data_IF_725025385533
#
_entry.id   IF_725025385533
#
_cell.length_a   1.000
_cell.length_b   1.000
_cell.length_c   1.000
_cell.angle_alpha   90.00
_cell.angle_beta   90.00
_cell.angle_gamma   90.00
#
_symmetry.space_group_name_H-M   'P 1'
#
loop_
_entity.id
_entity.type
_entity.pdbx_description
1 polymer ?
#
# COMPACT_ATOMS: atom_id res chain seq x y z
N UNK A 1 -15.90 -2.21 -5.48
CA UNK A 1 -17.02 -0.99 -5.16
C UNK A 1 -18.22 -1.10 -4.44
N UNK A 2 -18.64 -2.39 -4.78
CA UNK A 2 -20.11 -2.44 -3.97
C UNK A 2 -20.30 -1.70 -2.56
N UNK A 3 -19.15 -2.64 -1.82
CA UNK A 3 -18.91 -2.79 0.02
C UNK A 3 -18.53 -0.74 -0.01
N UNK A 4 -17.89 -0.06 -0.84
CA UNK A 4 -17.09 1.02 -0.72
C UNK A 4 -18.44 2.21 -0.50
N UNK A 5 -18.52 3.32 0.18
CA UNK A 5 -19.02 4.18 -0.05
C UNK A 5 -19.12 5.00 -1.21
N UNK A 6 -20.40 6.03 -1.29
CA UNK A 6 -20.29 6.24 -2.47
C UNK A 6 -19.29 7.79 -2.49
N UNK A 7 -19.20 8.46 -1.01
CA UNK A 7 -18.62 9.43 -0.95
C UNK A 7 -16.92 9.19 -1.21
N UNK A 8 -16.32 7.57 -0.63
CA UNK A 8 -15.38 7.47 -1.12
C UNK A 8 -14.65 7.15 -2.44
N UNK A 9 -16.02 6.10 -2.98
CA UNK A 9 -15.72 6.66 -4.55
C UNK A 9 -15.58 7.65 -5.25
N UNK A 10 -16.28 8.62 -4.89
CA UNK A 10 -16.11 9.45 -5.69
C UNK A 10 -14.89 10.49 -5.30
N UNK A 11 -14.53 10.57 -3.89
CA UNK A 11 -13.15 11.07 -3.79
C UNK A 11 -11.85 10.63 -4.55
N UNK A 12 -12.12 8.96 -4.48
CA UNK A 12 -11.17 8.21 -5.79
C UNK A 12 -11.41 9.06 -7.54
N UNK A 13 -12.84 9.15 -7.25
CA UNK A 13 -12.95 9.46 -8.89
C UNK A 13 -12.39 11.10 -8.86
N UNK A 14 -12.38 11.76 -8.70
CA UNK A 14 -11.99 12.92 -8.12
C UNK A 14 -10.54 13.04 -8.34
N UNK A 15 -9.46 12.55 -7.69
CA UNK A 15 -8.48 11.95 -7.28
C UNK A 15 -8.18 11.87 -9.03
N UNK A 16 -8.71 10.51 -9.64
CA UNK A 16 -8.27 9.74 -10.56
C UNK A 16 -8.48 10.90 -12.29
N UNK A 17 -9.19 11.78 -11.83
CA UNK A 17 -9.44 12.90 -13.03
C UNK A 17 -8.67 13.56 -13.09
N UNK A 18 -8.17 14.09 -11.48
CA UNK A 18 -7.29 15.27 -11.67
C UNK A 18 -5.53 14.94 -12.22
N UNK A 19 -5.38 13.47 -11.13
CA UNK A 19 -3.95 13.43 -11.61
C UNK A 19 -3.80 12.63 -13.36
N UNK A 20 -4.69 11.28 -13.79
CA UNK A 20 -4.44 11.09 -15.04
C UNK A 20 -5.00 12.26 -16.37
N UNK A 21 -6.38 13.15 -16.24
CA UNK A 21 -6.18 13.77 -17.26
C UNK A 21 -5.86 15.11 -17.07
N UNK A 22 -5.14 16.14 -15.81
CA UNK A 22 -4.98 16.92 -15.93
C UNK A 22 -3.50 17.06 -15.61
N UNK A 23 -3.19 16.24 -14.58
CA UNK A 23 -1.75 16.36 -13.56
C UNK A 23 -0.97 15.86 -15.03
N UNK A 24 -1.23 14.42 -15.35
CA UNK A 24 -0.03 13.78 -16.11
C UNK A 24 -0.62 14.67 -17.27
N UNK A 25 -0.81 14.99 -18.52
CA UNK A 25 -1.21 15.72 -19.25
C UNK A 25 -0.07 16.96 -19.23
N UNK A 26 -0.50 17.33 -18.62
CA UNK A 26 0.45 18.77 -18.02
C UNK A 26 1.78 18.75 -17.75
N UNK A 27 1.95 17.42 -17.31
CA UNK A 27 3.57 16.86 -16.93
C UNK A 27 4.13 16.96 -18.43
N UNK A 28 3.47 16.32 -18.94
CA UNK A 28 3.87 15.28 -20.58
C UNK A 28 3.89 16.25 -21.38
N UNK A 29 2.71 17.19 -22.03
CA UNK A 29 2.79 17.98 -23.13
C UNK A 29 3.10 19.63 -23.25
N UNK A 30 2.96 19.81 -21.83
CA UNK A 30 3.10 21.08 -21.59
C UNK A 30 4.86 21.57 -20.75
N UNK A 31 4.87 21.06 -19.92
CA UNK A 31 6.10 21.71 -18.97
C UNK A 31 7.12 20.30 -19.59
N UNK A 32 7.23 19.15 -20.02
CA UNK A 32 8.36 18.12 -20.24
C UNK A 32 9.08 17.75 -18.99
N UNK A 33 8.54 17.54 -17.92
CA UNK A 33 8.88 17.61 -16.62
C UNK A 33 9.40 16.21 -16.36
N UNK A 34 11.42 16.41 -16.10
CA UNK A 34 12.16 15.16 -16.26
C UNK A 34 11.89 14.50 -17.68
N UNK A 35 11.77 15.00 -18.81
CA UNK A 35 12.32 14.47 -20.24
C UNK A 35 11.40 13.97 -20.38
N UNK A 36 10.31 13.69 -19.51
CA UNK A 36 8.63 13.11 -20.18
C UNK A 36 8.72 12.35 -21.38
N UNK A 37 8.83 12.92 -22.39
CA UNK A 37 9.08 13.07 -24.13
C UNK A 37 9.38 12.01 -24.56
N UNK A 38 10.29 11.72 -23.97
CA UNK A 38 11.33 10.75 -24.35
C UNK A 38 11.21 8.84 -23.75
N UNK A 39 9.83 8.88 -23.53
CA UNK A 39 9.40 7.51 -22.77
C UNK A 39 7.95 7.58 -23.02
N UNK A 40 6.93 6.80 -23.06
CA UNK A 40 6.03 6.62 -23.19
C UNK A 40 4.97 6.94 -21.86
N UNK A 41 4.17 7.52 -22.02
CA UNK A 41 3.47 8.14 -21.08
C UNK A 41 2.71 7.50 -19.97
N UNK A 42 2.60 6.27 -20.07
CA UNK A 42 1.94 4.76 -19.55
C UNK A 42 3.37 3.28 -20.36
N UNK A 43 3.98 3.25 -18.63
CA UNK A 43 5.03 2.06 -18.87
C UNK A 43 5.13 1.56 -17.27
N UNK A 44 5.46 0.55 -17.19
CA UNK A 44 5.65 -0.22 -15.85
C UNK A 44 7.30 -0.72 -16.18
N UNK A 45 7.65 0.05 -17.44
CA UNK A 45 9.15 -0.37 -17.28
C UNK A 45 10.04 1.02 -17.07
N UNK A 46 11.14 0.31 -16.66
CA UNK A 46 12.55 1.72 -16.59
C UNK A 46 13.39 1.83 -18.16
N UNK A 47 13.53 3.13 -17.95
CA UNK A 47 13.93 3.86 -19.15
C UNK A 47 15.90 4.70 -18.71
N UNK A 48 16.45 4.59 -19.71
CA UNK A 48 17.73 4.97 -19.55
C UNK A 48 17.82 6.47 -20.04
N UNK A 49 18.88 7.19 -20.06
CA UNK A 49 18.51 8.50 -20.80
C UNK A 49 18.20 9.33 -22.32
N UNK A 50 18.17 7.89 -22.85
CA UNK A 50 18.14 8.01 -24.51
C UNK A 50 16.82 7.44 -24.96
N UNK A 51 16.15 6.93 -23.65
CA UNK A 51 14.36 6.53 -23.80
C UNK A 51 14.74 4.91 -24.26
N UNK A 52 15.77 4.12 -24.54
CA UNK A 52 15.72 2.42 -24.16
C UNK A 52 15.34 2.16 -22.67
N UNK A 53 14.83 1.04 -23.00
CA UNK A 53 14.52 -0.26 -21.89
C UNK A 53 15.87 -0.04 -21.02
N UNK A 54 15.75 0.06 -19.60
CA UNK A 54 17.11 0.18 -18.93
C UNK A 54 17.16 -1.32 -18.67
N UNK A 55 18.63 -1.94 -19.13
CA UNK A 55 19.56 -3.13 -18.82
C UNK A 55 19.96 -3.16 -17.08
N UNK A 56 18.76 -3.66 -16.10
CA UNK A 56 19.55 -4.10 -14.90
C UNK A 56 20.90 -4.91 -14.61
N UNK A 57 20.79 -5.98 -15.32
CA UNK A 57 21.89 -6.55 -15.37
C UNK A 57 23.52 -6.27 -15.12
N UNK A 58 23.17 -4.74 -16.22
CA UNK A 58 24.55 -4.04 -16.36
C UNK A 58 24.98 -3.38 -14.89
N UNK A 59 23.79 -3.24 -14.01
CA UNK A 59 24.47 -2.52 -12.85
C UNK A 59 24.83 -3.43 -11.78
N UNK A 60 24.65 -4.81 -11.60
CA UNK A 60 24.89 -5.27 -10.34
C UNK A 60 26.28 -5.83 -10.58
N UNK A 61 26.94 -6.54 -9.38
CA UNK A 61 27.71 -7.21 -8.87
C UNK A 61 27.10 -8.76 -8.87
N UNK A 62 28.17 -9.75 -9.44
CA UNK A 62 27.42 -10.91 -8.89
C UNK A 62 26.60 -11.41 -7.35
N UNK A 63 26.88 -10.39 -6.46
CA UNK A 63 26.42 -10.51 -4.96
C UNK A 63 25.31 -9.56 -4.64
N UNK A 64 24.60 -9.34 -6.16
CA UNK A 64 23.15 -8.27 -5.91
C UNK A 64 23.85 -6.86 -5.47
N UNK A 65 24.52 -6.10 -5.45
CA UNK A 65 24.88 -5.20 -4.78
C UNK A 65 25.03 -3.98 -6.40
N UNK A 66 25.25 -2.73 -5.75
CA UNK A 66 25.09 -2.13 -6.96
C UNK A 66 26.51 -1.58 -6.91
N UNK A 67 26.97 -1.84 -8.29
CA UNK A 67 28.39 -1.18 -9.10
C UNK A 67 28.44 0.26 -9.35
N UNK A 68 28.93 1.41 -8.65
CA UNK A 68 28.88 2.65 -8.62
C UNK A 68 29.30 3.22 -10.34
N UNK A 69 30.55 2.50 -10.47
CA UNK A 69 31.15 3.07 -11.60
C UNK A 69 30.48 2.43 -12.80
N UNK A 70 29.38 0.90 -13.03
CA UNK A 70 29.15 0.53 -14.00
C UNK A 70 27.81 1.89 -14.36
N UNK A 71 27.10 1.77 -12.94
CA UNK A 71 26.07 2.92 -13.43
C UNK A 71 26.17 4.10 -13.68
N UNK A 72 27.33 5.16 -13.20
CA UNK A 72 28.02 6.23 -13.76
C UNK A 72 27.94 6.05 -15.33
N UNK A 73 28.89 4.92 -15.48
CA UNK A 73 28.93 4.94 -17.54
C UNK A 73 27.65 4.88 -18.22
N UNK A 74 27.14 3.92 -17.58
CA UNK A 74 25.93 3.07 -18.26
C UNK A 74 24.91 3.88 -18.63
N UNK A 75 24.28 4.85 -17.50
CA UNK A 75 22.96 5.77 -17.54
C UNK A 75 22.33 5.80 -16.62
N UNK A 76 22.08 7.47 -15.86
CA UNK A 76 20.64 7.68 -15.56
C UNK A 76 19.67 6.74 -15.16
N UNK A 77 18.65 6.40 -14.44
CA UNK A 77 17.59 5.69 -14.26
C UNK A 77 16.19 6.82 -14.42
N UNK A 78 15.65 6.57 -15.93
CA UNK A 78 14.14 7.51 -15.77
C UNK A 78 13.45 6.48 -15.59
N UNK A 79 12.48 6.71 -15.14
CA UNK A 79 10.90 6.55 -15.10
C UNK A 79 9.99 7.01 -15.70
N UNK A 80 8.74 6.54 -16.27
CA UNK A 80 7.98 7.01 -17.04
C UNK A 80 7.12 7.86 -16.18
N UNK A 81 6.47 9.31 -17.02
CA UNK A 81 5.72 9.98 -15.92
C UNK A 81 4.47 9.98 -15.14
N UNK A 82 3.92 8.81 -15.53
CA UNK A 82 3.11 8.52 -14.83
C UNK A 82 3.32 7.73 -13.60
N UNK A 83 4.67 6.86 -13.99
CA UNK A 83 5.06 6.04 -12.56
C UNK A 83 5.62 6.97 -11.87
N UNK A 84 6.47 7.71 -12.21
CA UNK A 84 7.20 9.32 -11.27
C UNK A 84 5.93 9.93 -10.58
N UNK A 85 4.97 10.50 -11.11
CA UNK A 85 3.82 10.88 -10.76
C UNK A 85 3.25 9.90 -9.81
N UNK A 86 3.25 8.15 -9.92
CA UNK A 86 2.71 7.89 -9.16
C UNK A 86 3.34 7.44 -7.78
N UNK A 87 4.53 7.42 -7.84
CA UNK A 87 5.88 7.78 -6.75
C UNK A 87 5.05 8.53 -5.56
N UNK A 88 4.96 10.07 -6.72
CA UNK A 88 4.62 11.21 -5.86
C UNK A 88 3.14 11.17 -5.15
N UNK A 89 1.99 10.77 -5.85
CA UNK A 89 1.09 10.82 -5.04
C UNK A 89 1.22 9.95 -4.07
N UNK A 90 1.89 8.60 -3.64
CA UNK A 90 2.48 8.25 -2.42
C UNK A 90 2.54 8.46 -1.57
N UNK A 91 3.62 9.71 -1.72
CA UNK A 91 4.08 10.52 -1.15
C UNK A 91 3.22 11.48 -0.39
N UNK A 92 2.24 11.74 -1.03
CA UNK A 92 0.96 12.67 -0.88
C UNK A 92 0.20 12.18 -0.24
N UNK A 93 -0.55 10.81 -0.65
CA UNK A 93 -1.39 10.11 0.69
C UNK A 93 -1.04 9.69 2.43
N UNK A 94 0.46 9.41 2.10
CA UNK A 94 0.36 9.11 3.43
C UNK A 94 1.08 10.08 4.70
N UNK A 95 1.28 11.24 4.03
CA UNK A 95 1.16 12.14 4.47
C UNK A 95 -0.12 13.09 5.37
N UNK A 96 -1.04 12.77 4.54
CA UNK A 96 -2.39 12.78 4.24
C UNK A 96 -2.55 12.51 5.07
N UNK A 97 -2.98 10.80 5.05
CA UNK A 97 -3.57 9.83 5.98
C UNK A 97 -2.40 10.27 7.70
N UNK A 98 -1.96 10.52 7.94
CA UNK A 98 -1.55 11.10 9.57
C UNK A 98 -1.78 12.07 9.71
N UNK A 99 -2.04 13.33 8.89
CA UNK A 99 -2.46 14.34 9.04
C UNK A 99 -4.43 14.35 9.26
N UNK A 100 -4.88 13.77 8.14
CA UNK A 100 -6.42 13.56 8.41
C UNK A 100 -6.80 12.91 9.35
N UNK A 101 -6.36 11.81 9.89
CA UNK A 101 -6.51 10.85 10.93
C UNK A 101 -6.50 11.82 12.42
N UNK A 102 -4.89 12.27 12.52
CA UNK A 102 -4.90 13.44 13.67
C UNK A 102 -5.86 14.35 13.83
N UNK A 103 -6.37 15.15 12.72
CA UNK A 103 -7.19 16.43 12.92
C UNK A 103 -8.79 16.05 12.91
N UNK A 104 -9.06 14.81 12.25
CA UNK A 104 -10.75 14.85 12.32
C UNK A 104 -10.82 13.44 13.24
N UNK A 105 -10.22 12.69 13.71
CA UNK A 105 -10.42 11.30 14.78
C UNK A 105 -9.74 11.54 15.71
N UNK A 106 -8.56 11.97 15.60
CA UNK A 106 -7.67 12.30 17.09
C UNK A 106 -7.87 12.50 18.42
N UNK A 107 -9.00 13.13 18.29
CA UNK A 107 -9.93 13.63 19.39
C UNK A 107 -10.46 12.29 20.13
N UNK A 108 -11.32 11.47 19.24
CA UNK A 108 -12.13 10.02 19.18
C UNK A 108 -11.13 9.30 19.78
N UNK A 109 -10.11 9.09 18.74
CA UNK A 109 -9.00 7.91 19.45
C UNK A 109 -8.62 8.30 20.58
N UNK A 110 -8.33 9.38 21.21
CA UNK A 110 -8.04 9.53 22.49
C UNK A 110 -8.48 9.11 23.29
N UNK A 111 -10.17 9.54 23.17
CA UNK A 111 -11.36 9.87 24.45
C UNK A 111 -11.51 7.86 24.66
N UNK A 112 -11.30 7.44 23.52
CA UNK A 112 -11.73 5.96 22.86
C UNK A 112 -10.46 5.12 23.37
N UNK A 113 -9.69 5.16 23.17
CA UNK A 113 -7.79 5.00 24.07
C UNK A 113 -8.28 4.99 25.62
N UNK A 114 -8.48 6.40 26.20
CA UNK A 114 -8.38 6.57 27.49
C UNK A 114 -9.85 5.78 27.94
N UNK A 115 -11.19 5.64 27.36
CA UNK A 115 -12.27 5.05 27.89
C UNK A 115 -12.13 3.18 28.22
N UNK A 116 -11.36 2.79 27.09
CA UNK A 116 -10.97 1.20 27.04
C UNK A 116 -10.63 1.10 28.69
N UNK A 117 -9.56 1.60 28.92
CA UNK A 117 -8.98 1.96 30.61
C UNK A 117 -10.22 2.13 31.39
N UNK A 118 -11.34 2.53 30.98
CA UNK A 118 -12.33 2.95 31.81
C UNK A 118 -13.58 2.47 31.30
N UNK A 119 -14.11 0.94 32.48
CA UNK A 119 -15.56 0.57 32.30
C UNK A 119 -16.37 1.43 31.05
N UNK A 120 -16.29 1.05 29.76
CA UNK A 120 -16.76 1.36 28.64
C UNK A 120 -18.41 0.27 28.57
N UNK A 121 -19.25 1.16 28.47
CA UNK A 121 -21.06 1.03 27.69
C UNK A 121 -20.76 0.31 27.31
N UNK A 122 -21.37 -1.72 27.44
CA UNK A 122 -20.95 -2.43 26.61
C UNK A 122 -22.53 -2.47 25.97
N UNK A 123 -21.82 -2.87 24.74
CA UNK A 123 -22.90 -3.01 23.55
C UNK A 123 -23.79 -4.02 23.70
N UNK A 124 -25.22 -4.06 22.99
CA UNK A 124 -25.94 -5.88 22.87
C UNK A 124 -25.09 -6.69 22.17
N UNK A 125 -24.22 -6.82 21.65
CA UNK A 125 -23.40 -7.37 21.29
C UNK A 125 -22.36 -8.14 22.09
N UNK A 126 -21.38 -7.59 22.67
CA UNK A 126 -20.68 -7.54 23.79
C UNK A 126 -21.25 -8.24 24.67
N UNK A 127 -22.47 -7.64 25.59
CA UNK A 127 -23.07 -8.44 26.47
C UNK A 127 -23.47 -10.05 25.89
N UNK A 128 -24.05 -10.27 24.21
CA UNK A 128 -24.19 -11.37 23.93
C UNK A 128 -22.59 -12.12 24.33
N UNK A 129 -21.74 -11.63 23.34
CA UNK A 129 -21.01 -12.39 23.84
C UNK A 129 -20.32 -12.76 24.87
N UNK A 130 -20.82 -12.06 26.36
CA UNK A 130 -20.34 -12.60 27.54
C UNK A 130 -20.47 -14.16 27.76
N UNK A 131 -21.13 -14.87 27.15
CA UNK A 131 -21.43 -16.20 27.43
C UNK A 131 -20.38 -17.46 26.18
N UNK A 132 -19.35 -16.59 25.96
CA UNK A 132 -18.39 -17.59 25.00
C UNK A 132 -17.24 -17.10 26.03
N UNK A 133 -16.22 -18.45 26.16
CA UNK A 133 -14.84 -17.99 27.22
C UNK A 133 -14.17 -16.96 25.87
N UNK A 134 -13.62 -16.17 26.32
CA UNK A 134 -12.84 -15.05 25.44
C UNK A 134 -11.38 -15.87 25.30
N UNK A 135 -10.60 -15.48 24.60
CA UNK A 135 -9.50 -16.24 24.06
C UNK A 135 -8.60 -15.68 24.45
N UNK A 136 -7.57 -16.18 25.53
CA UNK A 136 -6.59 -15.60 26.77
C UNK A 136 -5.84 -14.91 25.59
N UNK A 137 -4.93 -13.72 26.57
CA UNK A 137 -4.41 -12.64 25.69
C UNK A 137 -2.43 -13.32 25.33
N UNK A 138 -2.63 -14.79 26.39
CA UNK A 138 -0.96 -15.23 25.84
C UNK A 138 -1.14 -16.07 24.56
N UNK A 139 -1.92 -16.23 23.94
CA UNK A 139 -1.95 -16.86 23.11
C UNK A 139 -1.90 -16.12 21.68
N UNK A 140 -1.92 -14.36 22.08
CA UNK A 140 -1.67 -13.75 20.79
C UNK A 140 -0.18 -13.50 21.32
N UNK A 141 0.39 -13.42 22.11
CA UNK A 141 1.62 -13.07 22.65
C UNK A 141 2.16 -14.36 22.65
N UNK A 142 2.46 -15.23 22.45
CA UNK A 142 2.97 -16.47 22.09
C UNK A 142 3.19 -16.81 20.63
N UNK A 143 2.05 -16.39 20.00
CA UNK A 143 2.17 -16.13 18.38
C UNK A 143 3.24 -15.11 18.15
N UNK A 144 3.26 -13.96 18.33
CA UNK A 144 4.13 -12.91 18.22
C UNK A 144 5.42 -12.90 18.74
N UNK A 145 5.79 -13.33 19.90
CA UNK A 145 7.07 -13.63 20.34
C UNK A 145 7.58 -14.68 19.11
N UNK A 146 6.86 -16.13 19.09
CA UNK A 146 7.22 -16.77 17.89
C UNK A 146 7.59 -16.54 16.82
N UNK A 147 6.65 -15.40 15.91
CA UNK A 147 7.06 -15.10 14.94
C UNK A 147 7.89 -14.08 14.72
N UNK A 148 7.98 -13.51 15.89
CA UNK A 148 9.24 -11.97 15.77
C UNK A 148 10.79 -13.23 16.11
N UNK A 149 10.64 -13.59 16.95
CA UNK A 149 11.90 -14.79 17.13
C UNK A 149 12.21 -15.45 15.76
N UNK A 150 10.88 -15.99 14.93
CA UNK A 150 11.97 -16.93 13.76
C UNK A 150 12.18 -15.86 12.92
N UNK A 151 11.75 -14.66 12.83
CA UNK A 151 11.98 -13.42 11.63
C UNK A 151 13.49 -12.99 12.03
N UNK A 152 13.73 -13.01 13.39
CA UNK A 152 15.21 -12.48 13.61
C UNK A 152 16.45 -13.52 13.64
N UNK A 153 15.43 -15.02 13.96
CA UNK A 153 16.38 -15.94 13.61
C UNK A 153 17.15 -16.02 12.11
N UNK A 154 16.23 -15.28 11.23
CA UNK A 154 16.39 -15.61 9.84
C UNK A 154 17.72 -14.51 9.63
N UNK A 155 17.30 -13.65 10.35
CA UNK A 155 18.74 -12.33 9.88
C UNK A 155 19.83 -12.75 10.32
N UNK A 156 20.38 -13.64 11.27
CA UNK A 156 21.12 -13.90 12.14
C UNK A 156 21.85 -15.30 11.26
N UNK A 157 21.02 -16.28 10.79
CA UNK A 157 21.55 -17.54 9.64
C UNK A 157 21.70 -17.41 8.54
N UNK A 158 20.90 -16.67 8.02
CA UNK A 158 20.85 -16.29 6.60
C UNK A 158 21.04 -14.37 6.24
N UNK A 159 22.63 -14.54 7.00
CA UNK A 159 23.00 -13.18 7.34
C UNK A 159 23.44 -12.82 5.21
N UNK A 160 23.75 -13.45 4.91
CA UNK A 160 24.32 -13.38 3.15
C UNK A 160 23.27 -13.47 2.41
N UNK A 161 21.84 -13.79 2.41
CA UNK A 161 20.97 -13.88 1.77
C UNK A 161 19.72 -12.92 1.23
N UNK A 162 19.66 -12.80 3.13
CA UNK A 162 18.76 -11.92 3.78
C UNK A 162 19.11 -10.52 3.63
N UNK A 163 20.58 -10.08 3.81
CA UNK A 163 20.86 -8.82 3.51
C UNK A 163 20.67 -7.58 4.86
N UNK A 164 19.12 -7.98 5.15
CA UNK A 164 19.01 -7.04 6.14
C UNK A 164 19.21 -7.29 7.81
N UNK A 165 19.83 -6.11 8.53
CA UNK A 165 20.30 -6.26 9.71
C UNK A 165 18.94 -7.03 10.26
N UNK A 166 19.24 -7.53 11.58
CA UNK A 166 18.17 -7.78 13.21
C UNK A 166 17.45 -6.23 13.58
N UNK A 167 17.88 -5.35 13.60
CA UNK A 167 17.67 -3.94 13.87
C UNK A 167 16.72 -3.23 13.02
N UNK A 168 16.78 -3.52 11.55
CA UNK A 168 16.18 -3.21 10.59
C UNK A 168 14.74 -4.13 10.20
N UNK A 169 14.94 -5.31 10.96
CA UNK A 169 13.15 -5.76 11.25
C UNK A 169 12.65 -5.06 12.34
N UNK A 170 13.23 -5.63 13.16
CA UNK A 170 12.35 -4.59 14.39
C UNK A 170 11.85 -3.12 14.37
N UNK A 171 12.52 -2.63 13.41
CA UNK A 171 12.02 -1.60 12.62
C UNK A 171 11.06 -1.60 11.79
N UNK A 172 10.72 -2.51 11.14
CA UNK A 172 9.54 -3.13 10.19
C UNK A 172 8.47 -2.96 11.05
N UNK A 173 8.83 -4.04 12.03
CA UNK A 173 7.72 -4.34 12.74
C UNK A 173 7.22 -2.65 14.14
N UNK A 174 8.22 -1.97 13.99
CA UNK A 174 7.46 -0.67 14.59
C UNK A 174 7.07 -0.06 13.57
N UNK A 175 7.22 0.21 12.54
CA UNK A 175 6.89 0.94 11.59
C UNK A 175 5.41 0.50 11.42
N UNK A 176 4.95 -0.66 10.86
CA UNK A 176 3.87 -1.50 11.25
C UNK A 176 2.92 -1.36 12.72
N UNK A 177 3.46 -1.40 13.23
CA UNK A 177 2.32 -1.42 14.61
C UNK A 177 1.85 0.38 14.73
N UNK A 178 2.56 1.43 14.71
CA UNK A 178 2.31 2.71 14.44
C UNK A 178 1.85 2.95 13.51
N UNK A 179 1.44 2.57 12.31
CA UNK A 179 0.84 2.93 10.92
C UNK A 179 -0.62 1.99 10.98
N UNK A 180 -0.93 0.97 11.19
CA UNK A 180 -1.82 -0.05 11.82
C UNK A 180 -2.71 0.58 12.18
N UNK A 181 -2.95 1.58 13.26
CA UNK A 181 -4.04 2.41 13.17
C UNK A 181 -4.40 3.29 12.66
N UNK A 182 -4.16 4.25 12.42
CA UNK A 182 -4.54 5.37 11.26
C UNK A 182 -4.48 4.84 9.66
N UNK A 183 -4.31 3.89 9.23
CA UNK A 183 -4.69 3.19 7.70
C UNK A 183 -5.74 1.97 8.50
N UNK A 184 -6.25 1.79 9.20
CA UNK A 184 -6.95 0.85 10.39
C UNK A 184 -8.21 2.17 9.69
N UNK A 185 -8.43 3.35 10.48
CA UNK A 185 -9.21 4.55 10.58
C UNK A 185 -9.78 4.88 9.47
N UNK A 186 -9.02 5.13 8.31
CA UNK A 186 -9.07 5.17 7.00
C UNK A 186 -10.01 4.16 6.36
N UNK A 187 -9.30 2.98 6.59
CA UNK A 187 -10.28 1.46 5.68
C UNK A 187 -11.62 1.13 6.40
N UNK A 188 -11.61 1.79 7.37
CA UNK A 188 -13.16 1.43 8.19
C UNK A 188 -13.85 2.68 8.10
N UNK A 189 -13.40 3.68 7.45
CA UNK A 189 -14.46 4.41 7.09
C UNK A 189 -15.03 4.35 6.11
N UNK A 190 -13.69 4.51 4.84
CA UNK A 190 -13.63 4.72 3.32
C UNK A 190 -13.75 3.45 2.20
N UNK A 191 -13.18 1.90 3.14
CA UNK A 191 -13.48 0.60 2.50
C UNK A 191 -12.21 0.58 1.74
N UNK A 192 -11.10 1.89 1.48
CA UNK A 192 -9.65 2.25 0.88
C UNK A 192 -8.72 2.13 1.58
N UNK A 193 -8.05 1.65 1.35
CA UNK A 193 -6.22 0.85 2.31
C UNK A 193 -5.41 1.82 1.46
N UNK A 194 -4.70 2.45 1.70
CA UNK A 194 -3.98 2.95 1.47
C UNK A 194 -3.02 2.65 1.47
N UNK A 195 -1.90 1.83 1.03
CA UNK A 195 -0.32 1.18 1.68
C UNK A 195 0.66 2.55 1.72
N UNK A 196 1.67 2.15 2.67
CA UNK A 196 2.23 2.49 2.68
C UNK A 196 4.28 2.14 2.15
N UNK A 197 3.91 1.40 1.44
CA UNK A 197 5.05 0.61 0.50
C UNK A 197 6.12 1.26 -0.06
N UNK A 198 5.84 2.73 -0.56
CA UNK A 198 6.84 3.26 -1.31
C UNK A 198 7.40 4.19 0.21
N UNK A 199 7.07 4.40 1.03
CA UNK A 199 7.52 5.03 2.78
C UNK A 199 8.48 3.99 3.22
N UNK A 200 8.09 3.01 3.05
CA UNK A 200 8.55 1.89 4.05
C UNK A 200 10.18 1.86 3.28
N UNK A 201 10.19 1.31 1.81
CA UNK A 201 11.22 1.14 1.00
C UNK A 201 12.31 2.40 0.74
N UNK A 202 11.53 3.66 0.57
CA UNK A 202 11.96 5.03 0.79
C UNK A 202 12.74 5.01 2.36
N UNK A 203 12.28 4.72 3.54
CA UNK A 203 12.97 4.83 4.61
C UNK A 203 14.30 4.00 4.61
N UNK A 204 14.17 2.54 4.08
CA UNK A 204 15.13 2.03 4.48
C UNK A 204 16.16 1.83 3.25
N UNK A 205 15.77 2.19 1.91
CA UNK A 205 16.54 2.20 1.10
C UNK A 205 17.15 3.22 1.38
N UNK A 206 17.11 4.75 2.16
CA UNK A 206 17.84 5.71 2.22
C UNK A 206 18.73 5.18 3.75
N UNK A 207 18.94 4.50 4.38
CA UNK A 207 19.61 3.90 5.58
C UNK A 207 20.17 2.69 5.08
N UNK A 208 20.04 1.60 4.39
CA UNK A 208 20.76 0.90 3.59
C UNK A 208 20.86 0.41 2.11
N UNK A 209 21.84 1.76 1.55
CA UNK A 209 21.65 1.72 -0.28
C UNK A 209 22.36 0.38 -0.46
N UNK A 210 21.92 0.39 -1.69
CA UNK A 210 22.70 -0.65 -2.45
C UNK A 210 22.63 -2.16 -2.13
N UNK A 211 21.08 -2.79 -1.16
CA UNK A 211 20.61 -3.73 -0.42
C UNK A 211 19.15 -3.96 -0.92
N UNK A 212 18.83 -4.44 -2.62
CA UNK A 212 17.24 -4.59 -3.23
C UNK A 212 16.91 -5.79 -2.17
N UNK A 213 17.42 -6.34 -1.79
CA UNK A 213 16.87 -7.38 -0.96
C UNK A 213 16.14 -7.35 0.28
N UNK A 214 16.98 -6.32 1.19
CA UNK A 214 16.54 -6.16 2.35
C UNK A 214 15.76 -5.23 2.35
N UNK A 215 15.85 -4.06 1.24
CA UNK A 215 14.55 -3.25 0.76
C UNK A 215 13.35 -4.32 0.94
N UNK A 216 13.16 -4.95 -0.21
CA UNK A 216 11.93 -6.09 -0.25
C UNK A 216 11.51 -6.79 1.00
N UNK A 217 12.40 -7.13 1.51
CA UNK A 217 11.83 -7.89 3.16
C UNK A 217 11.87 -6.58 3.72
N UNK A 218 12.23 -5.47 4.38
CA UNK A 218 11.64 -4.50 4.78
C UNK A 218 9.89 -4.37 4.38
N UNK A 219 9.73 -4.12 3.33
CA UNK A 219 8.42 -3.54 2.73
C UNK A 219 7.64 -5.09 3.11
N UNK A 220 8.14 -6.03 2.77
CA UNK A 220 7.19 -7.11 2.92
C UNK A 220 6.44 -7.15 4.20
N UNK A 221 7.87 -7.34 4.94
CA UNK A 221 7.59 -7.53 6.78
C UNK A 221 6.70 -6.16 7.41
N UNK A 222 7.11 -5.51 6.93
CA UNK A 222 6.19 -3.93 7.34
C UNK A 222 4.66 -4.12 7.10
N UNK A 223 4.35 -3.89 5.30
CA UNK A 223 3.26 -3.50 5.05
C UNK A 223 2.11 -5.12 5.08
N UNK A 224 2.85 -6.22 4.58
CA UNK A 224 1.85 -7.38 5.00
C UNK A 224 1.72 -7.86 6.53
N UNK A 225 2.28 -7.72 7.38
CA UNK A 225 2.19 -7.28 8.66
C UNK A 225 0.28 -6.27 9.25
N UNK A 226 0.97 -5.28 8.63
CA UNK A 226 -0.28 -3.94 8.60
C UNK A 226 -1.63 -4.50 8.00
N UNK A 227 -1.41 -5.36 6.41
CA UNK A 227 -2.93 -6.34 5.84
C UNK A 227 -3.57 -6.68 6.66
N UNK A 228 -2.70 -7.91 7.29
CA UNK A 228 -2.94 -8.99 8.30
C UNK A 228 -3.68 -8.45 9.93
N UNK A 229 -3.00 -7.77 9.88
CA UNK A 229 -3.62 -6.95 11.03
C UNK A 229 -4.96 -6.74 10.71
N UNK A 230 -4.95 -5.67 9.91
CA UNK A 230 -6.39 -5.35 9.69
C UNK A 230 -7.62 -6.15 8.78
N UNK A 231 -7.08 -7.28 8.48
CA UNK A 231 -7.95 -8.21 8.17
C UNK A 231 -8.60 -8.95 8.84
N UNK A 232 -7.18 -9.63 9.87
CA UNK A 232 -7.57 -9.93 11.36
C UNK A 232 -8.76 -9.49 12.14
N UNK A 233 -8.14 -8.30 12.30
CA UNK A 233 -9.65 -7.20 13.29
C UNK A 233 -10.44 -7.13 12.38
N UNK A 234 -11.05 -7.27 10.95
CA UNK A 234 -12.23 -7.30 10.37
C UNK A 234 -12.99 -8.60 10.28
N UNK A 235 -12.33 -10.12 10.68
CA UNK A 235 -12.93 -10.93 10.81
C UNK A 235 -13.56 -11.18 12.14
N UNK A 236 -12.71 -10.71 13.31
CA UNK A 236 -13.10 -10.99 14.66
C UNK A 236 -14.31 -9.84 14.56
N UNK A 237 -14.30 -8.85 14.10
CA UNK A 237 -15.56 -7.55 14.30
C UNK A 237 -16.75 -9.04 12.97
N UNK A 238 -16.76 -9.46 12.77
CA UNK A 238 -17.37 -9.90 11.55
C UNK A 238 -17.93 -11.40 12.47
N UNK A 239 -16.94 -12.08 13.31
CA UNK A 239 -17.14 -13.20 14.45
C UNK A 239 -18.51 -12.81 15.37
N UNK A 240 -17.78 -11.12 15.52
CA UNK A 240 -18.24 -10.45 16.98
C UNK A 240 -19.82 -9.99 17.11
N UNK A 241 -20.28 -9.76 15.28
CA UNK A 241 -21.74 -9.44 15.30
C UNK A 241 -22.36 -10.93 14.83
N UNK A 242 -21.80 -11.98 14.12
CA UNK A 242 -22.51 -13.16 13.70
C UNK A 242 -22.37 -13.91 14.79
N UNK A 243 -21.89 -13.64 16.04
CA UNK A 243 -21.85 -14.56 17.46
C UNK A 243 -21.10 -16.04 17.64
N UNK A 244 -20.11 -16.10 16.94
CA UNK A 244 -19.26 -17.03 16.82
C UNK A 244 -18.38 -17.39 17.92
N UNK A 245 -17.75 -18.38 18.87
CA UNK A 245 -16.88 -18.66 19.65
C UNK A 245 -15.81 -17.61 19.50
N UNK A 246 -15.18 -17.03 20.34
CA UNK A 246 -13.92 -16.36 19.88
C UNK A 246 -12.86 -17.26 19.67
N UNK A 247 -12.80 -18.03 20.34
CA UNK A 247 -12.05 -19.58 20.48
C UNK A 247 -11.68 -20.17 18.78
N UNK A 248 -13.11 -20.20 18.44
CA UNK A 248 -13.15 -21.06 17.58
C UNK A 248 -12.85 -20.50 16.30
N UNK A 249 -12.91 -19.03 16.73
CA UNK A 249 -12.60 -17.85 15.46
C UNK A 249 -10.88 -18.37 15.37
N UNK A 250 -10.38 -18.19 16.58
CA UNK A 250 -8.63 -17.47 16.72
C UNK A 250 -8.21 -18.75 15.82
N UNK A 251 -8.71 -20.15 15.93
CA UNK A 251 -8.08 -21.72 15.50
C UNK A 251 -8.68 -21.74 14.03
N UNK A 252 -9.51 -21.65 13.66
CA UNK A 252 -9.99 -21.07 12.53
C UNK A 252 -9.04 -20.70 11.41
N UNK A 253 -8.43 -19.15 11.95
CA UNK A 253 -7.79 -18.36 11.24
C UNK A 253 -6.58 -18.53 11.24
N UNK A 254 -5.81 -19.18 12.57
CA UNK A 254 -4.71 -19.30 12.36
C UNK A 254 -3.99 -21.24 11.97
N UNK A 255 -5.25 -21.83 11.54
CA UNK A 255 -5.73 -23.27 10.40
C UNK A 255 -5.48 -22.70 9.23
N UNK A 256 -6.20 -21.62 8.65
CA UNK A 256 -6.21 -21.10 7.28
C UNK A 256 -5.07 -20.04 7.09
N UNK A 257 -4.73 -19.60 7.67
CA UNK A 257 -3.24 -18.81 7.52
C UNK A 257 -1.87 -19.75 7.26
N UNK A 258 -2.01 -21.17 8.07
CA UNK A 258 -0.82 -21.89 8.07
C UNK A 258 -1.22 -22.50 6.30
N UNK A 259 -2.59 -22.86 6.38
CA UNK A 259 -3.01 -23.79 5.10
C UNK A 259 -2.54 -22.59 3.79
N UNK A 260 -3.38 -21.60 4.00
CA UNK A 260 -3.00 -20.69 2.86
C UNK A 260 -1.74 -20.31 2.51
N UNK A 261 -0.39 -20.33 3.84
CA UNK A 261 0.86 -19.79 3.17
C UNK A 261 1.53 -21.03 2.62
N UNK A 262 0.89 -22.68 3.74
CA UNK A 262 1.64 -23.66 2.95
C UNK A 262 1.33 -23.72 1.10
N UNK A 263 -0.35 -23.92 0.60
CA UNK A 263 -0.45 -23.98 -0.42
C UNK A 263 0.38 -22.81 -1.15
N UNK A 264 -0.01 -21.56 -0.99
CA UNK A 264 0.38 -20.69 -2.10
C UNK A 264 1.73 -20.92 -2.23
N UNK A 265 2.74 -20.97 -1.71
CA UNK A 265 4.01 -21.63 -1.69
C UNK A 265 4.44 -22.48 -2.43
N UNK A 266 3.70 -23.38 -2.19
CA UNK A 266 4.08 -24.65 -2.71
C UNK A 266 3.83 -24.80 -4.35
N UNK A 267 2.44 -24.05 -4.72
CA UNK A 267 2.37 -23.69 -6.17
C UNK A 267 2.74 -22.98 -6.59
N UNK A 268 3.43 -21.59 -6.14
CA UNK A 268 4.47 -20.55 -6.59
C UNK A 268 5.59 -21.30 -6.59
N UNK A 269 5.91 -22.48 -6.07
CA UNK A 269 7.33 -23.40 -6.44
C UNK A 269 7.15 -24.07 -7.85
N UNK A 270 6.18 -24.80 -7.37
CA UNK A 270 5.56 -25.86 -8.85
C UNK A 270 5.63 -24.99 -9.55
N UNK A 271 4.76 -23.64 -9.97
CA UNK A 271 4.89 -22.81 -11.20
C UNK A 271 5.79 -22.30 -11.53
N UNK A 272 7.01 -21.98 -11.02
CA UNK A 272 8.21 -21.58 -10.89
C UNK A 272 9.31 -23.08 -11.46
N UNK A 273 9.13 -24.17 -10.97
CA UNK A 273 9.50 -25.34 -11.85
C UNK A 273 9.14 -25.86 -13.14
N UNK A 274 7.60 -25.71 -13.25
CA UNK A 274 7.38 -26.79 -14.06
C UNK A 274 7.19 -25.22 -15.43
N UNK A 275 6.89 -24.57 -15.43
CA UNK A 275 6.85 -23.23 -16.70
C UNK A 275 8.33 -22.71 -17.09
N UNK A 276 8.63 -23.38 -18.33
CA UNK A 276 10.17 -22.29 -18.73
C UNK A 276 9.73 -21.16 -19.30
N UNK A 277 10.38 -20.31 -18.62
CA UNK A 277 10.91 -18.90 -18.99
C UNK A 277 9.42 -18.11 -18.46
N UNK A 278 8.62 -18.57 -17.27
CA UNK A 278 7.63 -17.61 -16.84
C UNK A 278 7.72 -16.25 -16.59
N UNK A 279 6.76 -16.14 -16.78
CA UNK A 279 7.01 -14.17 -16.62
C UNK A 279 7.57 -13.08 -18.19
N UNK A 280 7.93 -14.09 -18.84
CA UNK A 280 9.07 -13.44 -19.88
C UNK A 280 8.82 -13.36 -21.29
N UNK A 281 7.91 -12.85 -21.17
CA UNK A 281 6.98 -11.77 -22.34
C UNK A 281 7.65 -12.67 -23.74
N UNK A 282 8.90 -12.38 -23.53
CA UNK A 282 9.76 -11.72 -24.97
C UNK A 282 10.19 -13.19 -25.31
N UNK A 283 10.06 -14.17 -24.47
CA UNK A 283 10.54 -15.73 -24.94
C UNK A 283 9.62 -16.69 -24.60
N UNK A 284 8.26 -16.13 -23.86
CA UNK A 284 7.30 -16.93 -24.02
C UNK A 284 6.38 -17.08 -25.53
N UNK A 285 5.57 -18.04 -25.67
CA UNK A 285 4.79 -18.45 -26.83
C UNK A 285 3.48 -17.19 -26.63
N UNK A 286 3.21 -16.75 -28.00
CA UNK A 286 2.65 -15.57 -27.81
C UNK A 286 1.03 -15.76 -27.03
N UNK A 287 0.36 -16.84 -27.18
CA UNK A 287 -0.42 -17.06 -26.17
C UNK A 287 -0.40 -17.83 -24.93
N UNK A 288 0.57 -17.06 -24.34
CA UNK A 288 0.77 -17.31 -23.03
C UNK A 288 0.31 -16.44 -22.08
N UNK A 289 -0.77 -17.05 -20.88
CA UNK A 289 -0.92 -15.91 -20.57
C UNK A 289 0.32 -15.32 -18.81
N UNK A 290 0.88 -15.78 -18.84
CA UNK A 290 2.13 -15.35 -17.97
C UNK A 290 2.23 -14.62 -18.07
N UNK A 291 2.22 -13.17 -17.57
CA UNK A 291 2.72 -12.18 -17.90
C UNK A 291 3.25 -11.31 -16.98
N UNK A 292 2.87 -11.98 -15.81
CA UNK A 292 3.21 -11.50 -13.78
C UNK A 292 3.71 -10.52 -13.61
N UNK A 293 2.48 -8.70 -14.30
CA UNK A 293 3.01 -7.51 -14.05
C UNK A 293 2.81 -7.47 -12.72
N UNK A 294 2.61 -7.23 -11.26
CA UNK A 294 2.81 -7.61 -10.02
C UNK A 294 4.19 -7.70 -9.49
N UNK A 295 4.51 -8.75 -10.27
CA UNK A 295 6.07 -9.17 -9.44
C UNK A 295 7.01 -8.44 -10.23
N UNK A 296 7.16 -7.79 -11.74
CA UNK A 296 8.01 -6.95 -12.69
C UNK A 296 8.04 -5.52 -12.04
N UNK A 297 6.44 -5.31 -11.17
CA UNK A 297 6.44 -3.81 -10.86
C UNK A 297 7.49 -3.99 -9.59
N UNK A 298 6.78 -5.38 -8.74
CA UNK A 298 8.07 -5.17 -7.39
C UNK A 298 9.45 -4.93 -7.42
N UNK A 299 9.97 -6.26 -8.90
CA UNK A 299 11.43 -5.92 -8.94
C UNK A 299 11.58 -4.74 -9.21
N UNK A 300 10.87 -3.77 -10.17
CA UNK A 300 11.60 -2.06 -10.45
C UNK A 300 11.50 -1.65 -9.54
N UNK A 301 10.72 -2.06 -8.39
CA UNK A 301 10.39 -1.03 -7.23
C UNK A 301 12.04 -1.85 -6.52
N UNK A 302 12.43 -2.45 -6.89
CA UNK A 302 13.86 -3.01 -5.31
C UNK A 302 14.74 -2.33 -6.07
N UNK A 303 14.90 -1.96 -7.37
CA UNK A 303 15.50 -1.39 -8.28
C UNK A 303 15.92 0.06 -7.67
N UNK A 304 14.86 0.43 -7.62
CA UNK A 304 14.94 2.30 -7.23
C UNK A 304 15.21 2.05 -6.21
N UNK A 305 14.24 1.68 -5.40
CA UNK A 305 14.28 2.31 -3.55
C UNK A 305 15.30 1.59 -3.27
N UNK A 306 15.68 -0.29 -3.38
CA UNK A 306 16.88 -0.87 -2.83
C UNK A 306 18.38 -0.63 -3.45
N UNK A 307 18.39 -0.71 -5.04
CA UNK A 307 19.55 -0.74 -5.29
C UNK A 307 20.41 0.35 -5.48
N UNK A 308 19.48 1.40 -6.55
CA UNK A 308 20.15 2.85 -6.65
C UNK A 308 19.96 3.50 -5.41
N UNK A 309 18.81 3.02 -4.71
CA UNK A 309 18.44 4.13 -3.27
C UNK A 309 17.77 5.63 -3.55
N UNK A 310 16.90 6.00 -2.71
CA UNK A 310 16.30 6.94 -2.90
C UNK A 310 17.19 8.27 -2.60
N UNK A 311 18.81 8.25 -2.50
CA UNK A 311 19.76 9.64 -2.16
C UNK A 311 20.05 9.69 -4.17
N UNK A 312 19.87 8.51 -4.76
CA UNK A 312 20.38 9.26 -5.79
C UNK A 312 19.30 9.75 -6.64
N UNK A 313 18.18 9.70 -6.50
CA UNK A 313 17.03 9.84 -7.08
C UNK A 313 16.02 11.11 -6.75
N UNK A 314 16.01 11.28 -5.37
CA UNK A 314 15.02 11.95 -4.63
C UNK A 314 15.37 12.68 -3.50
N UNK A 315 17.00 12.73 -3.68
CA UNK A 315 17.43 13.72 -2.68
C UNK A 315 18.34 14.69 -3.57
N UNK A 316 18.99 16.11 -2.59
CA UNK A 316 19.88 16.73 -3.44
C UNK A 316 20.66 16.54 -4.41
N UNK A 317 20.72 17.17 -5.68
CA UNK A 317 20.98 16.57 -6.93
C UNK A 317 20.25 15.14 -7.82
N UNK A 318 19.37 14.52 -7.36
CA UNK A 318 18.43 13.49 -8.25
C UNK A 318 17.59 14.76 -8.93
N UNK A 319 17.11 13.90 -10.08
CA UNK A 319 16.03 13.88 -11.00
C UNK A 319 14.63 14.33 -10.45
N UNK A 320 14.58 13.55 -9.41
CA UNK A 320 12.79 13.77 -9.10
C UNK A 320 12.72 14.18 -7.30
N UNK A 321 13.57 14.98 -7.03
CA UNK A 321 13.60 15.80 -5.62
C UNK A 321 12.28 16.37 -5.85
N UNK A 322 11.82 16.98 -6.49
CA UNK A 322 10.35 17.83 -6.76
C UNK A 322 9.99 17.17 -6.15
N UNK A 323 9.49 15.40 -6.50
CA UNK A 323 8.23 14.59 -5.99
C UNK A 323 8.37 14.78 -4.05
N UNK A 324 9.63 14.84 -3.71
CA UNK A 324 9.05 14.99 -2.17
C UNK A 324 8.70 15.91 -1.36
N UNK A 325 8.89 17.40 -2.03
CA UNK A 325 7.20 18.21 -1.72
C UNK A 325 6.25 17.88 -1.06
N UNK A 326 5.68 16.81 -2.22
CA UNK A 326 4.42 15.88 -1.94
C UNK A 326 4.30 15.48 -1.04
N UNK A 327 5.43 15.36 -0.12
CA UNK A 327 5.28 15.04 1.39
C UNK A 327 4.50 16.05 2.33
N UNK A 328 4.97 17.15 2.12
CA UNK A 328 4.08 18.32 2.75
C UNK A 328 3.10 19.21 2.11
N UNK A 329 2.72 18.89 0.84
CA UNK A 329 1.54 19.26 0.03
C UNK A 329 0.86 17.66 0.86
N UNK A 330 0.88 16.67 0.94
CA UNK A 330 -0.20 15.82 1.75
C UNK A 330 -0.16 15.78 2.94
N UNK A 331 0.66 16.17 3.89
CA UNK A 331 0.46 17.27 5.12
C UNK A 331 -0.29 18.32 5.37
N UNK A 332 -0.45 19.14 4.30
CA UNK A 332 -1.27 20.18 4.76
C UNK A 332 -2.42 20.18 3.98
N UNK A 333 -2.94 19.35 3.04
CA UNK A 333 -4.34 19.55 2.22
C UNK A 333 -5.46 19.31 2.99
N UNK A 334 -5.35 18.25 3.96
CA UNK A 334 -6.33 18.10 4.95
C UNK A 334 -6.76 19.54 5.92
N UNK A 335 -5.34 20.00 6.39
CA UNK A 335 -5.66 21.21 7.23
C UNK A 335 -7.34 22.27 6.80
N UNK A 336 -6.93 22.69 5.56
CA UNK A 336 -8.42 23.63 4.99
C UNK A 336 -9.23 22.28 5.01
N UNK A 337 -9.59 21.65 4.88
CA UNK A 337 -10.78 20.90 5.03
C UNK A 337 -11.10 20.65 6.29
N UNK A 338 -10.07 20.50 7.12
CA UNK A 338 -10.77 20.32 8.26
C UNK A 338 -11.23 21.85 9.48
N UNK A 339 -10.56 22.92 8.66
CA UNK A 339 -11.00 24.06 9.34
C UNK A 339 -12.31 24.34 8.83
N UNK A 340 -12.24 24.26 7.19
CA UNK A 340 -13.76 24.64 6.81
C UNK A 340 -14.81 23.82 6.99
N UNK A 341 -14.43 22.33 7.73
CA UNK A 341 -15.81 21.46 8.42
C UNK A 341 -15.88 22.33 9.66
N UNK A 342 -15.00 22.86 10.46
CA UNK A 342 -15.59 23.64 11.54
C UNK A 342 -16.00 24.66 11.82
N UNK A 343 -15.65 25.33 10.54
CA UNK A 343 -16.44 26.85 10.06
C UNK A 343 -18.23 26.91 9.80
N UNK A 344 -17.93 25.24 9.09
CA UNK A 344 -19.29 25.47 8.55
C UNK A 344 -19.99 24.17 8.81
N UNK A 345 -20.16 24.02 9.89
CA UNK A 345 -20.78 22.56 10.36
C UNK A 345 -22.03 22.09 9.96
N UNK A 346 -23.18 23.36 9.51
CA UNK A 346 -24.25 22.57 8.93
C UNK A 346 -24.09 22.39 7.43
N UNK A 347 -23.13 22.25 6.66
CA UNK A 347 -22.77 21.86 5.59
C UNK A 347 -21.82 20.06 5.55
N UNK A 348 -22.93 19.03 6.17
CA UNK A 348 -22.38 17.71 6.02
C UNK A 348 -21.35 16.90 4.90
N UNK A 349 -21.19 17.30 3.96
CA UNK A 349 -20.24 17.04 2.79
C UNK A 349 -18.50 17.19 3.20
N UNK A 350 -18.90 18.64 3.42
CA UNK A 350 -17.25 19.06 3.85
C UNK A 350 -16.64 17.95 5.01
N UNK A 351 -16.99 17.38 5.69
CA UNK A 351 -16.13 16.66 6.34
C UNK A 351 -15.91 14.95 5.32
N UNK A 352 -16.75 14.55 4.64
CA UNK A 352 -16.46 13.60 3.96
C UNK A 352 -15.52 14.00 2.69
N UNK A 353 -14.97 14.58 2.47
CA UNK A 353 -13.49 15.22 1.67
C UNK A 353 -12.38 14.17 2.09
N UNK A 354 -12.19 13.18 1.55
CA UNK A 354 -10.72 12.45 2.01
C UNK A 354 -9.47 12.61 1.77
N UNK A 355 -8.58 13.44 1.87
CA UNK A 355 -7.48 13.86 1.12
C UNK A 355 -6.77 12.87 0.84
N UNK A 356 -6.81 11.70 1.81
CA UNK A 356 -5.45 10.69 1.56
C UNK A 356 -6.19 9.35 0.63
N UNK A 357 -7.19 9.72 0.48
CA UNK A 357 -8.34 8.58 -0.69
C UNK A 357 -8.56 9.20 -1.53
N UNK A 358 -8.36 11.11 -2.28
CA UNK A 358 -8.04 11.92 -3.08
C UNK A 358 -6.78 11.53 -3.66
N UNK A 359 -5.73 11.36 -2.75
CA UNK A 359 -4.59 11.07 -3.78
C UNK A 359 -4.05 9.38 -3.52
N UNK A 360 -4.77 9.00 -2.92
CA UNK A 360 -5.05 7.43 -3.57
C UNK A 360 -6.03 6.88 -5.22
N UNK A 361 -6.33 8.11 -5.42
CA UNK A 361 -6.78 7.85 -7.07
C UNK A 361 -6.46 7.53 -8.02
N UNK A 362 -4.67 7.64 -7.69
CA UNK A 362 -3.54 7.24 -8.98
C UNK A 362 -3.10 5.81 -8.24
N UNK A 363 -3.46 5.08 -7.03
CA UNK A 363 -3.02 3.67 -6.53
C UNK A 363 -3.26 2.55 -7.36
N UNK A 364 -2.18 2.22 -7.52
CA UNK A 364 -2.32 0.86 -8.04
C UNK A 364 -1.55 0.77 -9.54
N UNK A 365 -1.66 2.09 -10.26
CA UNK A 365 -1.24 2.34 -11.37
C UNK A 365 0.45 2.48 -11.41
N UNK A 366 1.30 1.87 -11.93
CA UNK A 366 1.44 0.68 -12.67
C UNK A 366 1.30 -0.17 -11.43
N UNK A 367 0.91 -1.86 -11.96
CA UNK A 367 0.43 -2.15 -13.42
C UNK A 367 -1.00 -2.25 -13.19
N UNK A 368 -2.44 -1.39 -12.26
CA UNK A 368 -3.42 -0.99 -13.32
C UNK A 368 -3.65 -0.27 -14.19
N UNK A 369 -4.41 -0.60 -15.13
CA UNK A 369 -4.55 0.41 -16.28
C UNK A 369 -5.78 1.84 -15.92
N UNK A 370 -5.94 2.68 -16.91
CA UNK A 370 -6.90 3.57 -16.38
C UNK A 370 -8.28 3.19 -16.51
N UNK A 371 -8.37 1.92 -17.31
CA UNK A 371 -9.49 1.54 -17.58
C UNK A 371 -9.96 0.71 -16.38
N UNK A 372 -8.87 -0.09 -15.55
CA UNK A 372 -9.16 -0.70 -14.48
C UNK A 372 -9.72 -0.03 -13.57
N UNK A 373 -9.66 1.38 -13.04
CA UNK A 373 -10.26 2.50 -12.38
C UNK A 373 -11.71 2.87 -12.54
N UNK A 374 -11.53 3.48 -14.31
CA UNK A 374 -12.44 3.78 -14.72
C UNK A 374 -13.53 2.83 -14.71
N UNK A 375 -13.46 1.47 -14.58
CA UNK A 375 -14.52 0.41 -14.45
C UNK A 375 -14.96 0.38 -12.97
N UNK A 376 -13.78 0.18 -12.45
CA UNK A 376 -14.23 0.31 -10.91
C UNK A 376 -15.21 2.02 -10.43
N UNK A 377 -15.05 2.93 -11.17
CA UNK A 377 -15.67 4.23 -10.70
C UNK A 377 -17.21 3.90 -11.16
N UNK A 378 -17.56 3.42 -12.80
CA UNK A 378 -18.57 3.28 -13.33
C UNK A 378 -19.24 2.73 -12.59
N UNK A 379 -19.21 1.46 -12.03
CA UNK A 379 -19.65 -0.01 -11.28
C UNK A 379 -20.39 0.48 -10.25
N UNK A 380 -19.07 1.60 -9.46
CA UNK A 380 -19.49 1.89 -7.88
C UNK A 380 -20.77 3.13 -8.20
N UNK A 381 -20.49 3.97 -8.79
CA UNK A 381 -21.06 4.99 -9.20
C UNK A 381 -22.91 4.19 -9.46
N UNK A 382 -22.89 2.79 -10.86
CA UNK A 382 -24.21 2.55 -10.95
C UNK A 382 -24.89 2.09 -9.48
N UNK A 383 -24.35 1.41 -9.19
CA UNK A 383 -24.40 0.20 -7.99
C UNK A 383 -25.08 1.21 -6.41
N UNK A 384 -23.69 2.21 -6.24
CA UNK A 384 -23.58 3.37 -4.70
C UNK A 384 -24.73 4.26 -4.98
N UNK A 385 -24.94 4.99 -6.27
CA UNK A 385 -25.51 6.21 -6.35
C UNK A 385 -27.25 5.88 -7.10
N UNK A 386 -26.90 5.29 -8.35
CA UNK A 386 -28.09 5.26 -8.68
C UNK A 386 -28.92 3.86 -8.34
N UNK A 387 -28.42 2.89 -8.13
CA UNK A 387 -29.67 1.44 -7.54
C UNK A 387 -29.66 1.92 -5.73
N UNK A 388 -28.65 2.19 -5.31
CA UNK A 388 -29.04 2.73 -3.91
C UNK A 388 -30.21 4.23 -3.98
N UNK A 389 -30.39 5.02 -4.78
CA UNK A 389 -31.41 6.29 -4.99
C UNK A 389 -32.39 5.64 -5.51
N UNK A 390 -33.16 4.59 -6.26
CA UNK A 390 -34.07 4.23 -6.88
C UNK A 390 -34.22 3.20 -6.54
N UNK A 391 -33.94 1.76 -6.13
CA UNK A 391 -33.79 0.62 -5.77
C UNK A 391 -33.59 -0.01 -4.20
N UNK A 392 -33.80 1.39 -3.43
CA UNK A 392 -33.07 0.98 -1.77
C UNK A 392 -33.36 -0.40 -1.76
N UNK A 393 -34.18 -1.01 -1.49
CA UNK A 393 -34.77 -2.01 -1.03
C UNK A 393 -33.58 -3.46 -1.44
N UNK A 394 -33.57 -3.32 -2.65
CA UNK A 394 -32.75 -4.49 -3.74
C UNK A 394 -31.53 -4.32 -3.12
N UNK A 395 -30.92 -3.05 -3.19
CA UNK A 395 -29.26 -2.65 -2.71
C UNK A 395 -29.59 -3.20 -1.20
N UNK A 396 -30.21 -2.86 -0.44
CA UNK A 396 -30.21 -3.51 0.99
C UNK A 396 -30.30 -4.46 1.32
N UNK A 397 -30.51 -5.88 0.35
CA UNK A 397 -30.86 -7.02 0.14
C UNK A 397 -30.20 -7.74 -0.47
N UNK A 398 -29.23 -7.46 -1.53
CA UNK A 398 -28.23 -8.24 -2.37
C UNK A 398 -27.06 -7.37 -1.92
N UNK A 399 -26.09 -6.24 -1.10
CA UNK A 399 -25.33 -5.35 -0.92
C UNK A 399 -25.34 -5.52 0.68
#
# INVERSE_FOLDING_TARGET
PLVTPWSSILNVGVGFVMFIYIIVPLCYWKYNTFDAQKFPIFSNQLFTASGHKYDTTKIFTPQFHLNISAYEKYSKLYLSPLFALSIGSGFAWFTATLTHVALFQGSDIWKQSSSVVKNVKMDIHAKLMKSYKQVPQWWFLVLLVGSVALSLLMCFVWKKDVQLPWWGMLFAFGLAFILTLPIGVIQATTNQQPGYDIIAQFIIGYILPGKPIANLLFKIYGRTSTVHALSFSADLKLGHYMKIPPRCMYTAQLVGTLVAGTINLAVAWWMLGSIENICDVETLHPDSPWTCPKFRVTFDASVIWGLIGPQRLFCPGGLYRNLVWLFLIGALLPVPIWVLSKIFPEKKWIPLINIPVVSYGFAGMPPATPTNIASWLITGMIFNYSVFKHRKEWWKKYN
#
